data_IF_028853587021
#
_entry.id   IF_028853587021
#
_cell.length_a   1.000
_cell.length_b   1.000
_cell.length_c   1.000
_cell.angle_alpha   90.00
_cell.angle_beta   90.00
_cell.angle_gamma   90.00
#
_symmetry.space_group_name_H-M   'P 1'
#
loop_
_entity.id
_entity.type
_entity.pdbx_description
1 polymer ?
#
# COMPACT_ATOMS: atom_id res chain seq x y z
N UNK A 1 43.32 46.17 42.13
CA UNK A 1 43.22 45.26 43.61
C UNK A 1 43.32 43.68 42.32
N UNK A 2 44.88 43.42 43.10
CA UNK A 2 45.65 42.49 42.02
C UNK A 2 44.92 41.12 42.49
N UNK A 3 44.49 40.06 41.38
CA UNK A 3 43.57 38.80 42.11
C UNK A 3 44.67 38.11 42.81
N UNK A 4 43.85 37.42 44.40
CA UNK A 4 45.06 36.87 45.09
C UNK A 4 45.24 35.48 44.23
N UNK A 5 46.72 34.97 44.35
CA UNK A 5 47.46 33.79 43.91
C UNK A 5 46.81 33.07 43.58
N UNK A 6 45.74 32.45 44.55
CA UNK A 6 45.24 31.26 45.08
C UNK A 6 43.76 31.36 43.65
N UNK A 7 43.39 32.19 43.36
CA UNK A 7 41.71 32.17 42.76
C UNK A 7 42.90 31.96 41.00
N UNK A 8 43.76 32.40 40.91
CA UNK A 8 44.92 32.72 39.18
C UNK A 8 45.31 30.67 39.24
N UNK A 9 45.56 30.35 40.48
CA UNK A 9 45.84 28.83 40.63
C UNK A 9 45.11 27.82 40.47
N UNK A 10 43.77 28.41 41.39
CA UNK A 10 42.28 27.61 40.81
C UNK A 10 41.80 27.78 39.35
N UNK A 11 41.91 28.78 39.29
CA UNK A 11 41.38 29.13 37.65
C UNK A 11 42.13 28.11 36.71
N UNK A 12 43.42 28.46 36.62
CA UNK A 12 44.02 27.40 35.65
C UNK A 12 44.06 25.86 36.06
N UNK A 13 43.82 25.50 37.58
CA UNK A 13 43.62 23.84 37.84
C UNK A 13 42.34 23.39 37.08
N UNK A 14 41.16 23.87 37.29
CA UNK A 14 39.96 24.14 36.35
C UNK A 14 40.22 24.15 35.14
N UNK A 15 41.35 25.03 34.60
CA UNK A 15 41.14 25.26 32.86
C UNK A 15 41.92 23.78 32.41
N UNK A 16 42.81 23.53 33.19
CA UNK A 16 43.68 22.36 33.04
C UNK A 16 42.96 20.74 33.07
N UNK A 17 42.19 20.86 33.65
CA UNK A 17 40.74 19.43 34.48
C UNK A 17 39.82 19.84 33.26
N UNK A 18 39.55 20.72 32.53
CA UNK A 18 38.57 20.74 31.11
C UNK A 18 39.21 20.49 30.30
N UNK A 19 40.71 20.64 30.02
CA UNK A 19 41.29 20.53 28.98
C UNK A 19 41.56 19.16 28.67
N UNK A 20 42.22 18.17 29.84
CA UNK A 20 42.06 17.05 30.21
C UNK A 20 41.00 16.49 30.11
N UNK A 21 39.87 16.66 30.35
CA UNK A 21 38.13 15.70 29.92
C UNK A 21 38.10 16.35 28.19
N UNK A 22 38.50 16.58 27.85
CA UNK A 22 38.11 17.28 26.51
C UNK A 22 38.80 16.18 25.48
N UNK A 23 40.37 16.50 26.04
CA UNK A 23 41.45 15.67 25.62
C UNK A 23 41.00 14.00 25.58
N UNK A 24 40.60 13.42 26.53
CA UNK A 24 39.72 11.87 26.93
C UNK A 24 38.49 11.80 26.14
N UNK A 25 37.75 12.48 26.11
CA UNK A 25 36.53 12.43 25.07
C UNK A 25 37.57 12.14 23.70
N UNK A 26 38.13 12.48 23.12
CA UNK A 26 38.64 12.49 21.81
C UNK A 26 39.42 11.03 21.78
N UNK A 27 39.75 10.42 23.11
CA UNK A 27 39.76 9.37 22.30
C UNK A 27 39.29 7.79 23.15
N UNK A 28 37.95 8.73 23.97
CA UNK A 28 37.42 7.40 24.56
C UNK A 28 36.50 6.91 23.42
N UNK A 29 36.65 5.35 22.75
CA UNK A 29 35.79 4.85 22.29
C UNK A 29 34.37 4.68 22.11
N UNK A 30 33.71 5.12 21.39
CA UNK A 30 31.49 5.25 21.77
C UNK A 30 31.14 4.67 20.66
N UNK A 31 30.24 3.45 20.87
CA UNK A 31 29.45 2.81 20.02
C UNK A 31 28.45 3.85 20.05
N UNK A 32 28.41 3.89 18.27
CA UNK A 32 27.03 5.27 18.00
C UNK A 32 25.87 4.13 18.09
N UNK A 33 24.60 4.60 18.17
CA UNK A 33 23.47 4.15 18.19
C UNK A 33 21.92 4.64 17.26
N UNK A 34 21.73 4.34 16.25
CA UNK A 34 20.40 4.89 15.87
C UNK A 34 19.43 4.51 16.70
N UNK A 35 18.62 4.84 16.95
CA UNK A 35 17.25 4.59 17.92
C UNK A 35 16.13 5.24 16.97
N UNK A 36 15.03 3.74 16.91
CA UNK A 36 13.91 4.33 16.27
C UNK A 36 12.64 3.69 17.05
N UNK A 37 11.19 4.01 16.88
CA UNK A 37 10.40 3.68 17.06
C UNK A 37 9.75 2.56 15.73
N UNK A 38 9.13 1.55 15.87
CA UNK A 38 8.44 1.07 14.65
C UNK A 38 7.68 -0.30 15.00
N UNK A 39 7.37 -1.06 13.88
CA UNK A 39 6.20 -2.07 14.33
C UNK A 39 6.97 -3.39 13.50
N UNK A 40 5.97 -4.67 14.04
CA UNK A 40 6.70 -5.81 13.59
C UNK A 40 5.60 -5.65 11.64
N UNK A 41 5.94 -5.99 10.93
CA UNK A 41 5.53 -6.01 9.24
C UNK A 41 6.05 -7.83 8.89
N UNK A 42 5.08 -7.85 7.76
CA UNK A 42 5.35 -8.85 7.01
C UNK A 42 6.42 -8.64 6.07
N UNK A 43 7.63 -9.50 6.08
CA UNK A 43 8.59 -9.34 5.10
C UNK A 43 7.89 -9.56 3.30
N UNK A 44 6.95 -10.48 3.24
CA UNK A 44 6.66 -10.98 2.07
C UNK A 44 4.96 -10.14 1.78
N UNK A 45 4.67 -9.85 0.74
CA UNK A 45 3.67 -9.12 0.49
C UNK A 45 2.27 -9.89 0.60
N UNK A 46 2.81 -11.08 0.66
CA UNK A 46 1.81 -12.48 0.90
C UNK A 46 1.04 -12.55 2.13
N UNK A 47 1.98 -12.40 3.13
CA UNK A 47 1.80 -12.36 4.49
C UNK A 47 1.45 -11.45 5.31
N UNK A 48 0.88 -10.32 4.11
CA UNK A 48 0.01 -9.00 4.46
C UNK A 48 -1.51 -9.66 5.08
N UNK A 49 -2.11 -8.46 5.85
CA UNK A 49 -3.62 -8.53 5.49
C UNK A 49 -4.12 -8.04 4.27
N UNK A 50 -4.82 -9.11 3.72
CA UNK A 50 -5.67 -8.63 2.19
C UNK A 50 -6.93 -8.67 2.57
N UNK A 51 -7.65 -7.12 1.98
CA UNK A 51 -9.40 -6.90 2.29
C UNK A 51 -9.48 -7.95 0.47
N UNK A 52 -10.60 -8.33 1.09
CA UNK A 52 -11.65 -9.19 0.13
C UNK A 52 -12.84 -8.49 -0.14
N UNK A 53 -12.68 -7.66 -1.56
CA UNK A 53 -13.95 -6.64 -1.72
C UNK A 53 -14.96 -7.53 -2.80
N UNK A 54 -16.13 -6.82 -2.91
CA UNK A 54 -17.12 -7.39 -3.81
C UNK A 54 -16.41 -7.08 -5.32
N UNK A 55 -16.38 -8.54 -5.82
CA UNK A 55 -16.34 -8.16 -7.63
C UNK A 55 -17.36 -7.60 -8.30
N UNK A 56 -18.38 -7.51 -8.19
CA UNK A 56 -19.52 -6.75 -8.56
C UNK A 56 -20.03 -5.98 -7.58
N UNK A 57 -20.92 -5.36 -8.15
CA UNK A 57 -22.53 -4.55 -7.08
C UNK A 57 -23.77 -5.57 -6.94
N UNK A 58 -24.32 -5.88 -5.85
CA UNK A 58 -25.48 -6.19 -5.58
C UNK A 58 -26.22 -6.40 -3.91
N UNK A 59 -26.77 -6.75 -3.72
CA UNK A 59 -27.16 -7.28 -2.30
C UNK A 59 -26.45 -8.25 -1.75
N UNK A 60 -25.71 -8.53 -0.77
CA UNK A 60 -25.65 -9.57 0.17
C UNK A 60 -26.28 -10.67 0.16
N UNK A 61 -26.60 -11.32 0.17
CA UNK A 61 -27.75 -12.74 -0.15
C UNK A 61 -27.59 -13.86 1.05
N UNK A 62 -25.66 -14.01 1.74
CA UNK A 62 -25.53 -14.58 2.91
C UNK A 62 -24.24 -14.35 2.85
N UNK A 63 -23.68 -14.76 4.34
CA UNK A 63 -22.37 -14.87 4.96
C UNK A 63 -22.22 -15.94 4.91
N UNK A 64 -20.96 -16.59 4.85
CA UNK A 64 -20.13 -18.10 4.55
C UNK A 64 -19.31 -17.91 6.18
N UNK A 65 -18.97 -16.91 6.41
CA UNK A 65 -17.87 -16.82 7.10
C UNK A 65 -17.69 -15.94 8.49
N UNK A 66 -17.60 -16.04 9.47
CA UNK A 66 -17.79 -14.91 10.41
C UNK A 66 -16.38 -14.11 11.39
N UNK A 67 -16.53 -13.38 12.05
CA UNK A 67 -15.15 -12.77 12.35
C UNK A 67 -14.30 -13.73 13.43
N UNK A 68 -12.83 -13.72 13.21
CA UNK A 68 -12.25 -14.48 14.04
C UNK A 68 -11.96 -15.71 13.24
N UNK A 69 -12.60 -15.96 12.02
CA UNK A 69 -12.75 -17.65 11.46
C UNK A 69 -11.80 -18.08 10.75
N UNK A 70 -10.92 -19.29 10.59
CA UNK A 70 -10.15 -19.78 9.89
C UNK A 70 -10.63 -19.80 8.61
N UNK A 71 -9.90 -19.80 7.38
CA UNK A 71 -10.46 -20.00 6.23
C UNK A 71 -9.42 -20.74 5.32
N UNK A 72 -9.33 -21.12 4.41
CA UNK A 72 -8.87 -21.95 3.58
C UNK A 72 -9.06 -21.05 1.74
N UNK A 73 -7.66 -21.13 1.22
CA UNK A 73 -8.07 -20.99 -0.30
C UNK A 73 -9.12 -20.97 -1.14
N UNK A 74 -9.77 -19.99 -1.69
CA UNK A 74 -11.30 -20.09 -2.28
C UNK A 74 -12.27 -20.65 -1.96
N UNK A 75 -12.13 -20.56 -0.49
CA UNK A 75 -13.46 -20.52 0.46
C UNK A 75 -14.13 -19.65 0.27
N UNK A 76 -15.46 -19.83 0.83
CA UNK A 76 -16.45 -18.44 0.43
C UNK A 76 -16.25 -18.18 1.37
N UNK A 77 -16.58 -16.45 1.11
CA UNK A 77 -17.03 -15.29 2.06
C UNK A 77 -18.01 -15.38 2.03
N UNK A 78 -18.86 -14.80 1.08
CA UNK A 78 -20.14 -13.71 0.52
C UNK A 78 -21.12 -14.32 -0.69
N UNK A 79 -21.95 -14.31 -0.29
CA UNK A 79 -22.62 -14.47 -1.87
C UNK A 79 -23.37 -12.90 -2.16
N UNK A 80 -23.10 -12.30 -3.01
CA UNK A 80 -23.67 -10.99 -3.88
C UNK A 80 -24.29 -11.18 -4.75
N UNK A 81 -25.76 -10.90 -4.61
CA UNK A 81 -26.56 -11.07 -6.40
C UNK A 81 -26.72 -9.82 -6.45
N UNK A 82 -27.15 -10.08 -7.63
CA UNK A 82 -27.51 -9.03 -7.99
C UNK A 82 -29.48 -8.16 -7.57
N UNK A 83 -29.74 -6.96 -8.01
CA UNK A 83 -31.04 -6.80 -7.13
C UNK A 83 -32.00 -7.35 -8.36
N UNK A 84 -31.84 -7.23 -9.74
CA UNK A 84 -32.63 -7.59 -11.03
C UNK A 84 -32.50 -9.12 -10.64
N UNK A 85 -33.41 -10.12 -10.44
CA UNK A 85 -33.38 -11.61 -10.47
C UNK A 85 -33.25 -11.66 -12.52
N UNK A 86 -33.68 -11.43 -12.69
CA UNK A 86 -33.97 -11.56 -14.35
C UNK A 86 -32.82 -10.92 -15.10
N UNK A 87 -31.47 -10.38 -14.38
CA UNK A 87 -30.45 -9.70 -15.12
C UNK A 87 -29.82 -11.08 -16.52
N UNK A 88 -29.98 -12.29 -15.77
CA UNK A 88 -29.07 -13.17 -16.54
C UNK A 88 -30.02 -13.82 -17.42
N UNK A 89 -31.27 -13.41 -17.75
CA UNK A 89 -31.74 -13.76 -18.72
C UNK A 89 -32.16 -13.05 -19.55
N UNK A 90 -31.92 -12.00 -19.53
CA UNK A 90 -31.90 -10.49 -20.06
C UNK A 90 -30.58 -10.55 -21.47
N UNK A 91 -28.90 -11.07 -20.47
CA UNK A 91 -28.09 -10.76 -21.04
C UNK A 91 -27.59 -11.96 -21.66
N UNK A 92 -28.75 -13.37 -21.20
CA UNK A 92 -28.59 -14.30 -22.28
C UNK A 92 -29.35 -14.13 -23.57
N UNK A 93 -30.66 -13.49 -23.43
CA UNK A 93 -31.18 -13.16 -24.83
C UNK A 93 -30.59 -11.92 -25.24
N UNK A 94 -29.98 -11.18 -24.99
CA UNK A 94 -28.97 -10.26 -25.89
C UNK A 94 -27.70 -10.79 -26.69
N UNK A 95 -27.35 -11.57 -25.61
CA UNK A 95 -26.20 -12.89 -26.11
C UNK A 95 -26.87 -13.66 -27.41
N UNK A 96 -27.64 -13.96 -27.46
CA UNK A 96 -28.01 -15.24 -28.58
C UNK A 96 -28.78 -13.89 -30.00
N UNK A 97 -28.75 -12.98 -29.66
CA UNK A 97 -29.20 -12.08 -30.96
C UNK A 97 -28.68 -11.29 -31.13
N UNK A 98 -27.24 -11.14 -30.88
CA UNK A 98 -25.82 -11.08 -31.18
C UNK A 98 -25.21 -12.12 -31.54
N UNK A 99 -25.26 -13.35 -31.09
CA UNK A 99 -24.85 -14.34 -32.33
C UNK A 99 -25.78 -14.78 -33.48
N UNK A 100 -26.70 -13.97 -33.25
CA UNK A 100 -27.66 -14.43 -34.72
C UNK A 100 -27.66 -13.44 -35.70
N UNK A 101 -26.76 -12.09 -34.86
CA UNK A 101 -26.54 -11.02 -36.26
C UNK A 101 -25.18 -11.09 -36.68
N UNK A 102 -23.99 -11.84 -35.79
CA UNK A 102 -22.64 -12.46 -36.17
C UNK A 102 -23.22 -13.45 -37.50
N UNK A 103 -23.87 -14.29 -37.11
CA UNK A 103 -24.34 -15.63 -38.14
C UNK A 103 -24.93 -14.75 -39.42
N UNK A 104 -25.38 -13.80 -39.52
CA UNK A 104 -26.29 -13.05 -40.64
C UNK A 104 -25.11 -12.43 -41.61
N UNK A 105 -24.33 -11.72 -40.45
CA UNK A 105 -23.22 -10.84 -41.07
C UNK A 105 -21.76 -11.45 -41.73
N UNK A 106 -21.55 -12.53 -41.15
CA UNK A 106 -20.82 -13.67 -41.61
C UNK A 106 -21.22 -13.86 -42.83
N UNK A 107 -22.60 -14.67 -43.04
CA UNK A 107 -23.15 -14.93 -44.20
C UNK A 107 -23.22 -14.13 -44.77
N UNK A 108 -23.77 -12.82 -44.97
CA UNK A 108 -23.75 -11.51 -46.19
C UNK A 108 -21.70 -11.23 -46.86
N UNK A 109 -21.28 -11.59 -45.70
CA UNK A 109 -20.35 -11.26 -46.19
C UNK A 109 -18.99 -12.19 -46.87
N UNK A 110 -19.65 -13.77 -46.67
CA UNK A 110 -19.48 -14.57 -47.25
C UNK A 110 -19.45 -14.26 -48.77
N UNK A 111 -21.33 -14.27 -48.84
CA UNK A 111 -22.19 -13.82 -49.81
C UNK A 111 -21.09 -12.59 -51.42
N UNK A 112 -20.82 -11.67 -50.49
CA UNK A 112 -20.16 -10.45 -50.93
C UNK A 112 -18.60 -11.02 -51.61
N UNK A 113 -18.06 -12.11 -50.72
CA UNK A 113 -16.86 -11.92 -51.36
C UNK A 113 -16.70 -13.03 -52.61
N UNK A 114 -17.81 -13.81 -52.46
CA UNK A 114 -18.48 -14.62 -53.78
C UNK A 114 -18.37 -13.96 -54.68
N UNK A 115 -19.00 -12.38 -55.08
CA UNK A 115 -19.23 -11.32 -55.52
C UNK A 115 -18.08 -10.59 -55.91
N UNK A 116 -17.04 -10.29 -55.77
CA UNK A 116 -16.09 -10.02 -55.67
C UNK A 116 -15.19 -11.07 -56.47
N UNK A 117 -15.17 -12.14 -56.29
CA UNK A 117 -14.56 -13.62 -56.76
C UNK A 117 -14.77 -13.30 -58.38
N UNK A 118 -16.57 -13.33 -58.43
CA UNK A 118 -16.69 -13.34 -59.48
C UNK A 118 -16.32 -11.93 -60.30
N UNK A 119 -16.83 -10.79 -59.89
CA UNK A 119 -16.10 -9.31 -60.86
C UNK A 119 -14.38 -9.14 -60.98
N UNK A 120 -14.16 -10.08 -60.04
CA UNK A 120 -12.69 -10.00 -60.35
C UNK A 120 -12.20 -10.88 -61.85
N UNK A 121 -12.88 -12.38 -62.13
CA UNK A 121 -13.15 -12.95 -63.23
C UNK A 121 -13.39 -12.11 -64.78
N UNK A 122 -14.92 -11.74 -64.20
CA UNK A 122 -15.33 -10.95 -65.73
C UNK A 122 -14.15 -9.86 -66.03
N UNK A 123 -13.71 -9.29 -64.86
CA UNK A 123 -12.68 -7.82 -64.99
C UNK A 123 -11.32 -8.12 -65.84
N UNK A 124 -10.63 -9.39 -65.66
CA UNK A 124 -9.73 -9.90 -65.98
C UNK A 124 -10.36 -10.63 -67.45
N UNK A 125 -11.86 -10.82 -68.04
CA UNK A 125 -12.22 -11.14 -69.14
C UNK A 125 -12.24 -9.94 -69.98
N UNK A 126 -12.33 -8.47 -69.16
CA UNK A 126 -12.46 -7.28 -69.94
C UNK A 126 -13.97 -7.06 -69.90
N UNK A 127 -15.08 -7.84 -69.03
CA UNK A 127 -16.45 -7.67 -69.13
C UNK A 127 -16.99 -6.27 -68.54
N UNK A 128 -15.85 -6.16 -67.50
CA UNK A 128 -16.75 -5.39 -66.71
C UNK A 128 -15.70 -4.14 -66.15
N UNK A 129 -15.39 -3.26 -65.75
CA UNK A 129 -14.43 -1.84 -65.48
C UNK A 129 -13.76 -2.18 -63.86
N UNK A 130 -13.19 -1.41 -63.78
CA UNK A 130 -12.15 -1.82 -62.54
C UNK A 130 -12.73 -1.33 -61.46
N UNK A 131 -13.86 -0.15 -61.56
CA UNK A 131 -14.19 0.26 -60.72
C UNK A 131 -15.80 -0.75 -59.83
N UNK A 132 -15.74 -1.40 -60.58
CA UNK A 132 -17.19 -2.59 -60.05
C UNK A 132 -16.43 -3.69 -59.03
N UNK A 133 -15.36 -3.67 -59.37
CA UNK A 133 -14.05 -4.86 -58.53
C UNK A 133 -13.99 -4.37 -56.86
N UNK A 134 -13.84 -2.89 -57.71
CA UNK A 134 -13.38 -2.13 -56.06
C UNK A 134 -14.89 -1.67 -55.48
N UNK A 135 -15.65 -1.51 -55.93
CA UNK A 135 -16.93 -1.50 -55.51
C UNK A 135 -17.39 -2.75 -54.41
N UNK A 136 -17.25 -3.65 -55.21
CA UNK A 136 -17.31 -5.10 -54.49
C UNK A 136 -16.35 -5.47 -53.53
N UNK A 137 -14.87 -4.90 -52.96
CA UNK A 137 -14.19 -4.82 -52.29
C UNK A 137 -14.52 -4.24 -51.07
N UNK A 138 -15.19 -3.00 -51.12
CA UNK A 138 -15.80 -1.99 -50.73
C UNK A 138 -16.60 -2.80 -49.72
N UNK A 139 -17.48 -3.62 -50.10
CA UNK A 139 -18.99 -4.40 -49.41
C UNK A 139 -18.58 -5.15 -48.88
N UNK A 140 -17.11 -5.91 -49.17
CA UNK A 140 -16.12 -7.00 -48.38
C UNK A 140 -15.88 -6.07 -46.78
N UNK A 141 -15.38 -5.11 -47.31
CA UNK A 141 -14.50 -4.43 -46.65
C UNK A 141 -15.59 -3.80 -45.49
N UNK A 142 -16.53 -3.04 -45.53
CA UNK A 142 -18.04 -3.18 -45.17
C UNK A 142 -18.74 -4.28 -43.96
N UNK A 143 -18.81 -5.28 -44.76
CA UNK A 143 -19.25 -6.24 -43.93
C UNK A 143 -18.48 -7.05 -43.21
N UNK A 144 -17.33 -6.81 -42.78
CA UNK A 144 -15.96 -6.77 -41.80
C UNK A 144 -15.54 -6.17 -41.14
N UNK A 145 -15.86 -4.46 -41.20
CA UNK A 145 -16.15 -4.16 -40.33
C UNK A 145 -17.36 -4.15 -39.59
N UNK A 146 -18.64 -4.66 -39.88
CA UNK A 146 -19.57 -4.76 -39.05
C UNK A 146 -19.31 -6.42 -38.64
N UNK A 147 -19.13 -6.97 -38.70
CA UNK A 147 -18.38 -8.19 -37.84
C UNK A 147 -17.95 -7.93 -36.86
N UNK A 148 -16.80 -7.24 -37.29
CA UNK A 148 -15.97 -6.71 -36.02
C UNK A 148 -16.50 -5.62 -34.93
N UNK A 149 -17.60 -5.17 -35.55
CA UNK A 149 -18.38 -4.37 -34.50
C UNK A 149 -19.28 -5.21 -33.61
N UNK A 150 -19.89 -6.55 -34.18
CA UNK A 150 -20.79 -7.32 -33.74
C UNK A 150 -20.05 -7.92 -32.37
N UNK A 151 -18.65 -8.65 -33.14
CA UNK A 151 -17.74 -9.11 -32.05
C UNK A 151 -17.45 -8.92 -30.74
N UNK A 152 -17.21 -7.36 -30.84
CA UNK A 152 -16.67 -6.29 -29.72
C UNK A 152 -18.10 -6.22 -29.07
N UNK A 153 -19.10 -6.43 -29.66
CA UNK A 153 -20.77 -6.33 -28.63
C UNK A 153 -20.62 -7.53 -27.57
N UNK A 154 -20.25 -8.96 -28.45
CA UNK A 154 -20.23 -9.79 -27.95
C UNK A 154 -19.32 -10.33 -26.66
N UNK A 155 -18.46 -10.28 -26.72
CA UNK A 155 -17.29 -10.12 -26.02
C UNK A 155 -17.71 -8.84 -25.01
N UNK A 156 -18.21 -7.43 -25.23
CA UNK A 156 -18.79 -6.81 -24.00
C UNK A 156 -19.97 -8.15 -23.11
N UNK A 157 -20.64 -8.24 -23.52
CA UNK A 157 -21.55 -9.43 -22.88
C UNK A 157 -21.28 -10.22 -22.22
N UNK A 158 -19.75 -11.20 -23.03
CA UNK A 158 -19.36 -12.37 -22.23
C UNK A 158 -19.03 -12.24 -20.95
N UNK A 159 -17.80 -10.68 -20.83
CA UNK A 159 -17.39 -10.44 -20.16
C UNK A 159 -18.31 -9.97 -19.05
N UNK A 160 -19.78 -9.32 -19.10
CA UNK A 160 -20.58 -9.03 -18.47
C UNK A 160 -21.56 -10.26 -17.43
N UNK A 161 -21.41 -10.95 -18.31
CA UNK A 161 -21.66 -12.77 -18.03
C UNK A 161 -20.54 -13.29 -16.79
N UNK A 162 -19.39 -13.13 -17.52
CA UNK A 162 -18.12 -13.81 -15.99
C UNK A 162 -18.12 -12.86 -14.96
N UNK A 163 -18.66 -11.71 -15.02
CA UNK A 163 -18.95 -11.02 -13.83
C UNK A 163 -19.67 -11.72 -12.79
N UNK A 164 -20.70 -11.79 -13.64
CA UNK A 164 -22.17 -12.40 -12.92
C UNK A 164 -21.84 -13.60 -12.50
N UNK A 165 -21.37 -14.51 -13.32
CA UNK A 165 -20.93 -16.00 -12.38
C UNK A 165 -19.82 -15.22 -11.28
N UNK A 166 -19.00 -14.42 -10.89
CA UNK A 166 -18.49 -13.55 -9.59
C UNK A 166 -19.52 -13.39 -8.56
N UNK A 167 -20.56 -13.88 -8.64
CA UNK A 167 -21.30 -13.87 -7.29
C UNK A 167 -20.61 -13.92 -6.14
N UNK A 168 -19.74 -15.17 -6.26
CA UNK A 168 -19.69 -16.31 -5.12
C UNK A 168 -18.19 -15.30 -4.41
N UNK A 169 -18.33 -14.68 -3.50
CA UNK A 169 -16.42 -14.02 -2.87
C UNK A 169 -15.84 -14.96 -2.36
N UNK A 170 -14.67 -15.26 -2.81
CA UNK A 170 -13.79 -16.76 -1.84
C UNK A 170 -12.35 -15.57 -1.42
N UNK A 171 -12.11 -16.58 -0.87
CA UNK A 171 -10.79 -16.10 0.05
C UNK A 171 -10.35 -16.06 -1.15
N UNK A 172 -9.10 -14.89 -1.14
CA UNK A 172 -8.11 -15.06 -1.80
C UNK A 172 -6.81 -15.80 -1.43
N UNK A 173 -6.67 -15.64 -0.24
CA UNK A 173 -5.76 -16.72 0.70
C UNK A 173 -5.85 -17.29 1.88
N UNK A 174 -5.19 -18.60 2.34
CA UNK A 174 -5.66 -18.90 3.83
C UNK A 174 -5.56 -17.98 5.24
N UNK A 175 -6.05 -17.89 6.11
CA UNK A 175 -5.89 -16.91 6.98
C UNK A 175 -7.05 -17.09 8.05
N UNK A 176 -6.97 -16.14 9.03
CA UNK A 176 -7.88 -15.93 10.04
C UNK A 176 -8.56 -14.20 9.18
N UNK A 177 -10.21 -14.47 9.38
CA UNK A 177 -10.53 -13.48 9.16
C UNK A 177 -10.71 -12.15 10.09
N UNK A 178 -10.19 -10.96 9.98
CA UNK A 178 -9.79 -10.15 11.08
C UNK A 178 -11.79 -9.32 11.55
N UNK A 179 -12.09 -8.95 9.99
CA UNK A 179 -13.36 -8.37 10.52
C UNK A 179 -14.17 -8.45 9.30
N UNK A 180 -15.12 -8.85 8.75
CA UNK A 180 -16.66 -8.60 8.04
C UNK A 180 -17.23 -7.90 8.38
N UNK A 181 -17.45 -7.16 7.17
CA UNK A 181 -18.35 -5.81 7.78
C UNK A 181 -19.59 -6.17 7.67
N UNK A 182 -20.17 -6.17 9.00
CA UNK A 182 -21.09 -6.43 9.08
C UNK A 182 -22.65 -5.57 8.97
N UNK A 183 -22.09 -3.88 9.01
CA UNK A 183 -22.96 -3.17 8.53
C UNK A 183 -23.47 -3.70 7.27
N UNK A 184 -23.20 -4.62 6.21
CA UNK A 184 -23.22 -4.67 5.00
C UNK A 184 -24.42 -6.26 5.20
N UNK A 185 -24.84 -6.56 6.39
CA UNK A 185 -26.17 -7.61 6.54
C UNK A 185 -27.16 -7.32 5.72
N UNK A 186 -26.96 -7.96 4.33
CA UNK A 186 -28.71 -7.73 3.53
C UNK A 186 -28.14 -5.96 3.17
N UNK A 187 -27.50 -5.15 2.87
CA UNK A 187 -26.91 -4.15 2.37
C UNK A 187 -26.77 -4.35 0.81
N UNK A 188 -27.25 -3.14 0.05
CA UNK A 188 -26.58 -3.14 -1.00
C UNK A 188 -24.86 -2.80 -1.25
N UNK A 189 -23.78 -3.61 -1.70
CA UNK A 189 -22.98 -3.28 -2.35
C UNK A 189 -22.56 -2.42 -3.66
N UNK A 190 -21.29 -1.90 -3.73
CA UNK A 190 -20.71 -1.72 -5.00
C UNK A 190 -19.58 -2.65 -5.37
N UNK A 191 -19.13 -2.69 -6.82
CA UNK A 191 -18.21 -3.28 -6.74
C UNK A 191 -16.98 -2.52 -6.53
N UNK A 192 -16.03 -3.46 -5.84
CA UNK A 192 -14.86 -2.74 -4.78
C UNK A 192 -15.32 -2.51 -3.46
N UNK A 193 -16.11 -2.26 -2.70
CA UNK A 193 -16.64 -2.66 -1.09
C UNK A 193 -15.61 -3.39 -0.78
N UNK A 194 -15.02 -3.13 0.40
CA UNK A 194 -14.11 -4.36 1.25
C UNK A 194 -15.56 -4.96 2.10
N UNK A 195 -15.28 -6.55 2.04
CA UNK A 195 -16.23 -7.50 2.66
C UNK A 195 -15.96 -8.08 3.53
N UNK A 196 -14.50 -8.07 3.58
CA UNK A 196 -13.61 -9.14 4.78
C UNK A 196 -12.31 -8.56 5.10
N UNK A 197 -11.75 -8.64 5.75
CA UNK A 197 -10.35 -8.64 5.49
C UNK A 197 -9.71 -10.36 5.78
N UNK A 198 -8.59 -10.66 5.68
CA UNK A 198 -8.26 -11.47 5.82
C UNK A 198 -6.68 -11.52 6.16
N UNK A 199 -6.50 -12.11 7.69
CA UNK A 199 -5.19 -11.77 8.01
C UNK A 199 -4.29 -13.55 7.80
N UNK A 200 -3.07 -13.47 7.06
CA UNK A 200 -2.29 -14.54 7.24
C UNK A 200 -1.79 -15.18 8.85
N UNK A 201 -1.93 -16.36 9.18
CA UNK A 201 -1.07 -16.65 10.04
C UNK A 201 0.04 -16.92 10.17
N UNK A 202 0.42 -17.77 9.61
CA UNK A 202 1.80 -18.11 8.87
C UNK A 202 2.39 -17.26 8.22
N UNK A 203 3.44 -16.03 8.87
CA UNK A 203 4.08 -15.08 8.34
C UNK A 203 5.14 -14.84 8.79
N UNK A 204 6.10 -14.67 7.94
CA UNK A 204 7.70 -14.40 7.81
C UNK A 204 7.86 -13.34 8.26
N UNK A 205 7.88 -12.50 9.71
CA UNK A 205 7.81 -11.43 10.36
C UNK A 205 9.42 -10.80 10.22
N UNK A 206 9.13 -9.65 9.64
CA UNK A 206 10.44 -8.41 10.30
C UNK A 206 9.90 -7.46 10.79
N UNK A 207 10.57 -6.29 11.35
CA UNK A 207 10.39 -5.24 12.35
C UNK A 207 11.01 -4.18 10.66
N UNK A 208 9.96 -3.25 10.67
CA UNK A 208 10.07 -2.15 10.16
C UNK A 208 10.67 -1.05 11.07
N UNK A 209 11.59 -0.19 11.87
CA UNK A 209 12.08 0.78 12.75
C UNK A 209 11.83 2.23 11.63
N UNK A 210 11.63 3.00 12.06
CA UNK A 210 11.60 4.45 11.77
C UNK A 210 12.62 5.17 12.19
N UNK A 211 13.57 5.59 11.37
CA UNK A 211 15.05 6.09 12.01
C UNK A 211 15.01 7.56 11.27
N UNK A 212 15.35 8.56 12.27
CA UNK A 212 15.95 9.67 11.78
C UNK A 212 16.88 10.36 10.50
N UNK A 213 16.63 11.23 9.68
CA UNK A 213 17.55 11.67 8.23
C UNK A 213 18.97 11.81 9.23
N UNK A 214 18.90 12.38 10.73
CA UNK A 214 20.45 12.39 10.92
C UNK A 214 20.92 11.37 10.93
N UNK A 215 20.48 10.19 11.06
CA UNK A 215 21.64 8.74 11.43
C UNK A 215 21.42 7.79 10.31
N UNK A 216 20.28 7.96 9.79
CA UNK A 216 20.14 6.97 8.31
C UNK A 216 21.28 7.12 7.55
N UNK A 217 22.47 7.99 7.08
CA UNK A 217 23.43 8.05 6.57
C UNK A 217 24.64 7.15 6.93
N UNK A 218 24.74 6.51 8.21
CA UNK A 218 25.03 5.86 8.86
C UNK A 218 24.65 4.35 9.13
N UNK A 219 23.29 4.23 8.73
CA UNK A 219 23.07 2.72 8.82
C UNK A 219 23.17 2.27 7.35
N UNK A 220 23.73 0.54 7.68
CA UNK A 220 24.50 -0.39 6.10
C UNK A 220 23.68 -1.48 6.97
N UNK A 221 23.02 -2.10 5.30
CA UNK A 221 22.51 -3.45 5.84
C UNK A 221 23.71 -4.64 6.19
N UNK A 222 23.56 -5.18 6.96
CA UNK A 222 24.23 -5.80 7.50
C UNK A 222 24.13 -5.80 9.30
N UNK A 223 24.51 -4.45 10.30
CA UNK A 223 24.65 -3.99 11.14
C UNK A 223 23.58 -4.92 11.91
N UNK A 224 23.92 -4.75 13.54
CA UNK A 224 23.92 -5.24 14.80
C UNK A 224 22.05 -4.45 15.06
N UNK A 225 21.25 -5.00 15.50
CA UNK A 225 19.92 -4.23 15.46
C UNK A 225 19.79 -4.79 16.62
N UNK A 226 19.76 -4.25 18.10
CA UNK A 226 18.74 -4.39 19.48
C UNK A 226 17.24 -4.35 19.27
N UNK A 227 16.04 -5.13 19.55
CA UNK A 227 14.67 -4.63 19.48
C UNK A 227 14.12 -5.17 21.00
N UNK A 228 13.09 -4.51 21.27
CA UNK A 228 12.46 -4.61 22.08
C UNK A 228 10.85 -4.72 21.69
N UNK A 229 10.59 -5.85 21.93
CA UNK A 229 8.91 -5.71 21.64
C UNK A 229 8.01 -5.07 22.74
N UNK A 230 7.27 -4.03 22.42
CA UNK A 230 5.99 -3.95 23.45
C UNK A 230 4.91 -5.25 24.17
N UNK A 231 4.65 -4.97 25.15
CA UNK A 231 4.00 -6.73 25.89
C UNK A 231 4.91 -7.58 26.30
N UNK A 232 6.10 -7.36 26.04
CA UNK A 232 7.10 -8.45 26.27
C UNK A 232 7.68 -7.80 27.88
N UNK A 233 7.97 -8.53 28.89
CA UNK A 233 9.05 -7.44 30.15
C UNK A 233 10.08 -7.46 30.03
N UNK A 234 11.11 -6.72 30.01
CA UNK A 234 12.15 -5.96 30.13
C UNK A 234 12.74 -5.67 31.67
N UNK A 235 12.79 -6.99 32.09
CA UNK A 235 13.52 -7.15 33.34
C UNK A 235 14.88 -7.03 33.74
N UNK A 236 15.50 -5.99 33.66
CA UNK A 236 17.16 -6.02 34.20
C UNK A 236 16.92 -6.31 36.04
N UNK A 237 17.50 -7.46 36.22
CA UNK A 237 18.50 -7.70 37.69
C UNK A 237 19.34 -7.45 37.71
N UNK A 238 19.81 -6.21 38.15
CA UNK A 238 20.91 -5.75 38.95
C UNK A 238 22.11 -7.01 39.92
N UNK A 239 22.90 -7.04 39.05
CA UNK A 239 24.06 -7.70 39.50
C UNK A 239 23.91 -9.66 39.37
N UNK A 240 23.37 -9.89 38.07
CA UNK A 240 23.15 -11.04 37.32
C UNK A 240 23.43 -11.18 36.17
N UNK A 241 24.78 -10.65 35.32
CA UNK A 241 25.00 -10.49 33.59
C UNK A 241 24.13 -11.73 32.59
N UNK A 242 23.74 -12.40 32.63
CA UNK A 242 23.40 -13.60 32.33
C UNK A 242 21.79 -13.51 31.47
N UNK A 243 20.81 -12.36 31.93
CA UNK A 243 19.34 -12.92 32.07
C UNK A 243 19.25 -11.37 31.82
N UNK A 244 19.17 -10.94 30.42
CA UNK A 244 18.77 -9.61 30.04
C UNK A 244 17.57 -10.11 29.26
N UNK A 245 16.58 -10.36 29.59
CA UNK A 245 15.28 -11.26 29.02
C UNK A 245 14.83 -10.21 28.53
N UNK A 246 14.48 -9.71 26.96
CA UNK A 246 13.08 -8.94 26.67
C UNK A 246 14.13 -7.92 25.68
N UNK A 247 15.46 -7.83 24.84
CA UNK A 247 15.91 -7.47 23.97
C UNK A 247 16.59 -8.94 23.30
N UNK A 248 16.47 -8.32 22.08
CA UNK A 248 16.16 -9.90 20.73
C UNK A 248 17.10 -9.19 19.82
N UNK A 249 17.89 -9.58 18.80
CA UNK A 249 18.98 -9.51 18.29
C UNK A 249 18.16 -9.33 16.93
N UNK A 250 18.56 -8.51 15.90
CA UNK A 250 18.02 -8.51 14.65
C UNK A 250 19.49 -7.84 13.87
N UNK A 251 19.20 -8.03 12.40
CA UNK A 251 20.28 -7.35 11.38
C UNK A 251 19.86 -6.25 10.98
N UNK A 252 20.19 -5.51 9.87
CA UNK A 252 19.42 -4.75 9.10
C UNK A 252 19.33 -5.30 8.04
N UNK A 253 18.38 -5.44 7.38
CA UNK A 253 18.06 -6.23 6.04
C UNK A 253 18.54 -5.41 4.68
N UNK A 254 17.98 -4.01 4.73
CA UNK A 254 17.60 -3.00 3.66
C UNK A 254 16.98 -1.87 4.70
N UNK A 255 17.04 -0.94 3.76
CA UNK A 255 16.93 0.58 4.04
C UNK A 255 15.72 1.30 3.15
N UNK A 256 15.22 2.03 2.89
CA UNK A 256 14.27 2.46 1.71
C UNK A 256 14.60 4.08 1.35
N UNK A 257 15.23 4.03 0.50
CA UNK A 257 15.57 5.36 -0.59
C UNK A 257 14.91 6.35 -0.34
N UNK A 258 13.80 6.24 0.13
CA UNK A 258 12.78 7.81 0.19
C UNK A 258 12.27 7.89 2.15
N UNK A 259 12.15 9.03 2.26
CA UNK A 259 11.87 9.79 4.00
C UNK A 259 9.97 9.02 3.61
N UNK A 260 9.47 8.91 4.29
CA UNK A 260 8.48 8.23 4.58
C UNK A 260 7.48 9.91 5.16
N UNK A 261 5.94 10.09 5.01
CA UNK A 261 4.96 11.39 5.13
C UNK A 261 5.84 12.28 6.60
N UNK A 262 6.09 11.52 7.12
CA UNK A 262 7.00 11.90 8.83
C UNK A 262 8.23 12.61 8.59
N UNK A 263 8.74 12.45 7.34
CA UNK A 263 10.34 12.67 7.60
C UNK A 263 11.64 11.55 8.02
N UNK A 264 10.79 10.84 8.54
CA UNK A 264 11.58 9.75 9.12
C UNK A 264 11.18 8.71 8.02
N UNK A 265 12.67 7.91 7.95
CA UNK A 265 13.46 6.47 7.37
C UNK A 265 13.03 5.44 7.72
N UNK A 266 12.18 4.52 6.68
CA UNK A 266 11.93 3.18 7.18
C UNK A 266 13.54 2.00 6.88
N UNK A 267 13.63 1.56 8.01
CA UNK A 267 14.61 0.49 8.07
C UNK A 267 13.82 -1.02 8.48
N UNK A 268 14.17 -2.42 7.31
CA UNK A 268 13.52 -3.31 7.81
C UNK A 268 14.87 -3.93 8.46
N UNK A 269 14.53 -5.34 9.39
CA UNK A 269 15.23 -5.78 10.20
C UNK A 269 14.71 -6.85 10.27
N UNK A 270 15.58 -8.18 10.29
CA UNK A 270 15.19 -9.09 10.07
C UNK A 270 15.73 -9.78 11.41
N UNK A 271 15.27 -11.02 12.05
CA UNK A 271 15.63 -11.79 12.78
C UNK A 271 17.39 -12.30 12.91
N UNK A 272 18.33 -12.41 13.83
CA UNK A 272 19.50 -12.60 13.40
C UNK A 272 19.68 -14.03 13.61
N UNK A 273 19.96 -14.67 12.38
CA UNK A 273 20.03 -16.59 12.48
C UNK A 273 20.94 -17.05 13.39
N UNK A 274 21.94 -16.15 14.03
CA UNK A 274 22.86 -16.84 15.02
C UNK A 274 22.59 -16.39 16.28
N UNK A 275 21.41 -15.59 16.55
CA UNK A 275 20.88 -15.12 18.22
C UNK A 275 20.17 -16.28 18.42
N UNK A 276 19.09 -15.40 19.50
CA UNK A 276 17.94 -16.13 20.18
C UNK A 276 16.76 -15.75 19.26
N UNK A 277 16.01 -16.75 18.78
CA UNK A 277 14.26 -16.08 18.29
C UNK A 277 13.35 -15.57 18.92
N UNK A 278 12.89 -14.63 18.03
CA UNK A 278 12.10 -13.68 18.66
C UNK A 278 11.22 -14.68 19.33
N UNK A 279 10.30 -13.14 20.27
CA UNK A 279 9.04 -13.91 21.30
C UNK A 279 8.52 -14.63 20.48
N UNK A 280 7.64 -15.20 21.41
CA UNK A 280 6.13 -16.11 20.92
C UNK A 280 5.48 -14.72 19.90
N UNK A 281 4.81 -15.61 18.74
CA UNK A 281 3.59 -14.83 17.83
C UNK A 281 2.67 -13.55 18.80
N UNK A 282 2.14 -14.03 19.80
CA UNK A 282 1.48 -13.52 20.54
C UNK A 282 1.87 -12.23 21.18
N UNK A 283 3.36 -11.63 20.92
CA UNK A 283 4.39 -10.37 20.85
C UNK A 283 4.35 -9.70 19.90
N UNK A 284 4.81 -10.52 19.15
CA UNK A 284 5.11 -10.24 17.14
C UNK A 284 4.24 -10.71 16.54
N UNK A 285 3.16 -9.89 16.69
CA UNK A 285 1.28 -10.03 15.65
C UNK A 285 1.77 -8.66 15.02
N UNK A 286 1.49 -8.46 13.55
CA UNK A 286 1.65 -7.84 12.72
C UNK A 286 1.25 -6.63 13.41
N UNK A 287 2.01 -5.24 12.96
CA UNK A 287 1.65 -4.07 13.85
C UNK A 287 2.19 -3.93 15.20
N UNK A 288 2.66 -4.82 16.02
CA UNK A 288 2.68 -4.84 16.98
C UNK A 288 3.94 -3.51 17.44
N UNK A 289 4.11 -2.98 18.29
CA UNK A 289 5.23 -2.07 18.53
C UNK A 289 6.55 -2.45 18.69
N UNK A 290 7.25 -1.98 18.15
CA UNK A 290 8.86 -2.32 18.96
C UNK A 290 9.81 -0.87 18.51
N UNK A 291 10.72 -0.93 19.82
CA UNK A 291 11.50 -0.23 19.73
C UNK A 291 12.97 -1.22 19.28
N UNK A 292 13.66 -0.02 18.65
CA UNK A 292 14.96 -0.84 18.33
C UNK A 292 16.30 0.11 18.40
N UNK A 293 17.42 -0.31 18.47
CA UNK A 293 18.60 0.84 18.50
C UNK A 293 19.90 -0.15 17.41
N UNK A 294 19.90 0.51 16.46
CA UNK A 294 20.83 -0.01 15.27
C UNK A 294 22.53 0.38 16.03
N UNK A 295 23.07 -0.74 15.87
CA UNK A 295 24.69 -0.31 16.20
C UNK A 295 25.01 -0.25 15.00
N UNK A 296 25.72 1.13 15.76
CA UNK A 296 26.73 1.85 13.98
C UNK A 296 28.44 1.73 14.63
N UNK A 297 29.21 1.86 13.83
CA UNK A 297 30.65 1.93 13.86
C UNK A 297 31.01 2.40 15.14
N UNK A 298 32.33 2.31 15.68
CA UNK A 298 32.81 2.97 17.05
C UNK A 298 33.54 3.96 16.69
N UNK A 299 33.10 5.19 17.50
CA UNK A 299 33.55 6.53 17.24
C UNK A 299 34.19 6.79 18.50
N UNK A 300 34.64 8.16 18.59
CA UNK A 300 35.11 8.80 19.71
C UNK A 300 33.90 9.93 20.30
N UNK A 301 33.84 9.67 21.43
CA UNK A 301 33.19 10.68 22.02
C UNK A 301 32.94 11.91 21.55
N UNK A 302 33.98 12.58 21.43
CA UNK A 302 34.08 13.80 21.52
C UNK A 302 33.80 14.37 20.18
N UNK A 303 33.85 13.04 18.64
CA UNK A 303 33.31 13.15 17.77
C UNK A 303 31.60 12.92 17.28
N UNK A 304 31.20 12.28 18.43
CA UNK A 304 29.48 11.92 18.07
C UNK A 304 29.22 13.36 19.08
N UNK A 305 29.44 14.06 20.02
CA UNK A 305 29.76 15.37 20.85
C UNK A 305 28.99 16.53 19.62
N UNK A 306 30.08 16.54 19.05
CA UNK A 306 30.85 17.23 17.79
C UNK A 306 29.23 17.27 16.53
N UNK A 307 28.85 15.76 16.33
CA UNK A 307 28.02 15.36 15.42
C UNK A 307 26.79 15.92 15.92
N UNK A 308 26.50 15.44 17.04
CA UNK A 308 25.04 16.29 17.73
C UNK A 308 25.16 17.68 17.60
N UNK A 309 26.17 18.16 17.98
CA UNK A 309 26.05 19.78 18.21
C UNK A 309 25.69 20.34 16.40
N UNK A 310 26.53 19.96 15.82
CA UNK A 310 26.39 20.74 14.40
C UNK A 310 25.34 20.29 14.05
N UNK A 311 24.22 19.48 14.27
CA UNK A 311 23.19 19.46 13.97
C UNK A 311 22.00 19.92 14.16
N UNK A 312 22.14 21.60 14.12
CA UNK A 312 20.86 22.78 14.68
C UNK A 312 20.81 23.74 13.28
N UNK A 313 19.88 23.95 12.59
CA UNK A 313 18.43 23.26 12.67
C UNK A 313 17.31 22.89 11.56
N UNK A 314 17.05 21.61 11.55
CA UNK A 314 16.17 21.53 10.39
C UNK A 314 14.92 20.63 11.54
N UNK A 315 13.91 20.92 11.97
CA UNK A 315 12.73 20.13 12.65
C UNK A 315 11.51 19.90 11.51
N UNK A 316 10.92 18.52 11.14
CA UNK A 316 9.82 18.84 10.75
C UNK A 316 8.88 17.73 11.00
N UNK A 317 8.57 17.53 12.47
CA UNK A 317 7.49 17.29 12.69
C UNK A 317 6.10 17.80 14.09
N UNK A 318 5.35 18.30 13.83
CA UNK A 318 4.27 18.35 14.99
C UNK A 318 3.23 18.58 13.64
N UNK A 319 2.69 18.46 12.56
CA UNK A 319 1.55 19.06 11.90
C UNK A 319 1.04 17.12 11.07
N UNK A 320 1.48 15.90 11.80
CA UNK A 320 -0.01 15.11 11.45
C UNK A 320 -0.72 14.86 12.12
N UNK A 321 -1.05 15.48 13.41
CA UNK A 321 -2.43 15.56 14.72
C UNK A 321 -2.87 16.66 14.50
N UNK A 322 -2.66 17.65 13.47
CA UNK A 322 -3.45 18.64 13.13
C UNK A 322 -4.67 18.52 12.00
N UNK A 323 -3.57 18.05 11.09
CA UNK A 323 -4.74 17.60 9.70
C UNK A 323 -5.92 16.35 10.33
N UNK A 324 -6.27 15.87 11.08
CA UNK A 324 -7.06 14.97 11.55
C UNK A 324 -7.73 15.58 12.65
N UNK A 325 -7.61 16.82 13.20
CA UNK A 325 -8.58 17.02 14.19
C UNK A 325 -8.92 18.70 13.60
N UNK A 326 -9.00 19.27 12.47
CA UNK A 326 -9.32 20.18 12.01
C UNK A 326 -10.55 20.03 10.77
N UNK A 327 -11.19 18.86 10.72
CA UNK A 327 -12.52 18.46 9.64
C UNK A 327 -13.39 17.63 10.43
N UNK A 328 -14.09 18.65 11.43
CA UNK A 328 -15.42 18.17 12.00
C UNK A 328 -15.82 19.92 12.45
N UNK A 329 -16.09 20.73 11.55
CA UNK A 329 -17.38 21.70 11.97
C UNK A 329 -17.11 22.84 10.83
N UNK A 330 -18.65 22.06 10.02
CA UNK A 330 -19.60 23.62 9.93
C UNK A 330 -19.50 24.13 8.34
N UNK A 331 -20.19 23.72 7.56
CA UNK A 331 -20.88 23.94 6.65
C UNK A 331 -22.06 24.58 6.75
N UNK A 332 -22.06 26.50 6.13
CA UNK A 332 -23.05 26.79 6.08
C UNK A 332 -22.49 27.72 4.79
N UNK A 333 -22.71 27.84 3.58
CA UNK A 333 -22.95 28.91 2.95
C UNK A 333 -24.15 29.34 2.36
N UNK A 334 -24.63 30.55 2.99
CA UNK A 334 -26.20 31.00 2.62
C UNK A 334 -25.79 32.59 1.52
N UNK A 335 -26.10 31.77 0.96
CA UNK A 335 -26.52 33.72 -0.35
C UNK A 335 -27.67 34.50 0.41
N UNK A 336 -27.85 35.71 0.72
CA UNK A 336 -28.92 36.94 0.28
C UNK A 336 -28.26 37.55 0.36
N UNK A 337 -28.53 38.92 -0.55
CA UNK A 337 -28.93 40.14 -0.51
C UNK A 337 -28.42 41.30 -0.69
N UNK A 338 -28.74 42.23 -1.25
CA UNK A 338 -27.98 43.58 -1.53
C UNK A 338 -28.25 44.70 -0.53
N UNK A 339 -27.39 45.58 -1.15
CA UNK A 339 -27.60 46.87 -0.84
C UNK A 339 -27.10 47.89 -1.63
N UNK A 340 -28.38 48.83 -2.43
CA UNK A 340 -27.61 49.65 -2.94
C UNK A 340 -27.62 51.07 -2.93
N UNK A 341 -26.28 51.99 -3.29
CA UNK A 341 -26.69 53.08 -2.98
C UNK A 341 -25.61 54.17 -4.23
N UNK A 342 -26.61 55.21 -4.45
CA UNK A 342 -26.88 56.11 -5.86
C UNK A 342 -26.00 57.42 -6.05
N UNK A 343 -25.30 57.66 -6.39
CA UNK A 343 -25.52 58.73 -7.19
C UNK A 343 -24.12 59.46 -8.16
N UNK A 344 -24.52 60.12 -9.38
CA UNK A 344 -23.61 61.16 -10.00
C UNK A 344 -23.22 61.36 -11.56
N UNK A 345 -24.38 61.30 -11.83
CA UNK A 345 -24.10 62.35 -13.16
C UNK A 345 -23.82 63.47 -13.16
N UNK A 346 -23.81 64.25 -14.44
CA UNK A 346 -23.70 64.23 -16.03
C UNK A 346 -22.53 64.56 -16.31
N UNK A 347 -22.17 64.36 -17.90
CA UNK A 347 -22.12 65.34 -18.79
C UNK A 347 -21.86 64.41 -20.27
#
# INVERSE_FOLDING_TARGET
MRSPRVVVITAWLVALAIAAAVLVMVFVPWVQTANGDGQVVALNPDDRAADVSALVGGRIAEWYVKDGELVAVNQPIARVVDLDPEYLSRLAAERAQIEAEIASVTQSRATAQLDVNRASALWREGLIARRDVELAQIKVAEGGAKLAESRAKLQRIDVQVARQSSQLVRAPRAGRIQTVNAALSGGVVSAGTILATVVPETATRAVALYVDGRDIALVRPGQHVRLEFEGWPAIQFSGWPSVAQGIFDGRVRALDPTSGPSGLFRVIIDPDPAAKPWPDLRFTKLGAKVRGWIQMETVPVGYELWRQLNDFPLEFSKDLKASMSGKDSGGTAKDDDATVRKAGKPK
#
